data_IF_339035888728
#
_entry.id   IF_339035888728
#
_cell.length_a   1.000
_cell.length_b   1.000
_cell.length_c   1.000
_cell.angle_alpha   90.00
_cell.angle_beta   90.00
_cell.angle_gamma   90.00
#
_symmetry.space_group_name_H-M   'P 1'
#
loop_
_entity.id
_entity.type
_entity.pdbx_description
1 polymer ?
#
# COMPACT_ATOMS: atom_id res chain seq x y z
N UNK A 1 16.40 -26.20 -34.16
CA UNK A 1 17.36 -25.25 -33.15
C UNK A 1 17.62 -23.97 -33.28
N UNK A 2 17.11 -22.83 -32.49
CA UNK A 2 16.93 -21.61 -32.42
C UNK A 2 15.50 -21.07 -32.91
N UNK A 3 14.67 -20.79 -32.00
CA UNK A 3 13.80 -19.42 -32.11
C UNK A 3 13.80 -18.06 -31.01
N UNK A 4 14.31 -17.15 -31.48
CA UNK A 4 14.59 -16.22 -31.13
C UNK A 4 13.37 -15.58 -30.20
N UNK A 5 14.31 -15.05 -29.08
CA UNK A 5 13.39 -14.37 -27.51
C UNK A 5 12.66 -13.13 -28.70
N UNK A 6 11.53 -12.50 -28.00
CA UNK A 6 11.32 -11.12 -28.16
C UNK A 6 9.84 -11.34 -27.22
N UNK A 7 10.32 -11.92 -25.74
CA UNK A 7 9.64 -11.34 -24.91
C UNK A 7 9.46 -9.51 -24.55
N UNK A 8 8.96 -8.96 -25.38
CA UNK A 8 8.66 -7.87 -25.04
C UNK A 8 7.82 -7.62 -23.61
N UNK A 9 8.38 -7.17 -22.58
CA UNK A 9 8.08 -6.79 -21.78
C UNK A 9 7.18 -5.78 -21.66
N UNK A 10 5.88 -6.43 -22.15
CA UNK A 10 4.39 -5.22 -22.17
C UNK A 10 4.26 -4.49 -20.35
N UNK A 11 5.02 -2.95 -20.48
CA UNK A 11 5.19 -2.46 -19.13
C UNK A 11 3.57 -2.14 -18.82
N UNK A 12 3.02 -3.07 -17.58
CA UNK A 12 1.56 -2.88 -17.58
C UNK A 12 1.25 -1.08 -16.70
N UNK A 13 0.92 -0.66 -18.18
CA UNK A 13 0.50 0.54 -17.86
C UNK A 13 -1.18 0.69 -17.91
N UNK A 14 -1.25 -0.12 -17.08
CA UNK A 14 -2.75 -0.05 -16.40
C UNK A 14 -2.85 1.36 -15.61
N UNK A 15 -3.20 2.48 -15.86
CA UNK A 15 -4.15 3.16 -15.04
C UNK A 15 -3.35 3.88 -14.02
N UNK A 16 -2.38 4.64 -14.09
CA UNK A 16 -1.14 5.33 -13.17
C UNK A 16 -2.18 6.72 -12.70
N UNK A 17 -2.97 7.01 -13.15
CA UNK A 17 -3.64 8.29 -12.91
C UNK A 17 -4.89 7.63 -11.67
N UNK A 18 -5.52 6.75 -12.05
CA UNK A 18 -7.11 6.35 -11.25
C UNK A 18 -6.43 6.32 -9.82
N UNK A 19 -5.23 5.54 -9.70
CA UNK A 19 -4.63 4.98 -8.74
C UNK A 19 -3.97 6.54 -7.74
N UNK A 20 -3.50 7.19 -8.23
CA UNK A 20 -3.51 8.74 -7.90
C UNK A 20 -4.56 9.38 -6.97
N UNK A 21 -5.58 9.00 -7.45
CA UNK A 21 -7.13 9.60 -7.10
C UNK A 21 -7.66 8.74 -5.97
N UNK A 22 -6.92 7.74 -5.98
CA UNK A 22 -7.39 6.48 -4.91
C UNK A 22 -6.24 6.41 -3.67
N UNK A 23 -5.13 6.54 -3.96
CA UNK A 23 -4.09 6.45 -3.34
C UNK A 23 -4.03 7.48 -1.92
N UNK A 24 -4.60 7.01 -0.70
CA UNK A 24 -4.35 7.81 0.73
C UNK A 24 -3.28 8.53 1.11
N UNK A 25 -2.35 8.68 0.41
CA UNK A 25 -1.18 8.48 1.02
C UNK A 25 -0.33 9.22 0.02
N UNK A 26 0.89 10.20 -0.07
CA UNK A 26 1.55 10.80 -0.59
C UNK A 26 2.88 10.16 -1.28
N UNK A 27 2.43 10.04 -2.97
CA UNK A 27 3.22 9.52 -3.86
C UNK A 27 4.67 9.80 -3.97
N UNK A 28 5.02 11.07 -3.46
CA UNK A 28 6.36 11.70 -3.25
C UNK A 28 7.14 10.96 -1.67
N UNK A 29 6.59 10.51 -0.70
CA UNK A 29 6.82 10.07 0.66
C UNK A 29 7.10 8.26 0.14
N UNK A 30 6.91 7.48 -1.02
CA UNK A 30 6.67 6.48 -1.19
C UNK A 30 7.42 5.59 -2.05
N UNK A 31 7.44 4.43 -1.85
CA UNK A 31 8.45 3.66 -2.93
C UNK A 31 7.37 2.44 -3.10
N UNK A 32 7.29 2.27 -4.75
CA UNK A 32 6.83 1.15 -4.83
C UNK A 32 6.98 -0.32 -4.88
N UNK A 33 6.99 -1.11 -4.28
CA UNK A 33 7.20 -2.63 -4.33
C UNK A 33 6.68 -3.18 -5.14
N UNK A 34 7.56 -4.51 -6.01
CA UNK A 34 6.81 -5.04 -7.11
C UNK A 34 5.31 -6.33 -5.73
N UNK A 35 4.85 -7.11 -6.45
CA UNK A 35 3.71 -7.35 -5.52
C UNK A 35 4.24 -8.65 -5.23
N UNK A 36 5.23 -9.40 -5.85
CA UNK A 36 5.61 -10.79 -5.32
C UNK A 36 6.63 -10.14 -3.86
N UNK A 37 7.16 -8.95 -4.12
CA UNK A 37 7.98 -8.56 -3.30
C UNK A 37 6.98 -7.95 -1.95
N UNK A 38 6.31 -7.44 -2.16
CA UNK A 38 5.08 -7.10 -1.27
C UNK A 38 4.43 -8.20 -0.51
N UNK A 39 4.15 -8.77 -1.67
CA UNK A 39 3.29 -10.41 -0.59
C UNK A 39 4.02 -11.11 0.30
N UNK A 40 5.43 -10.89 -0.21
CA UNK A 40 6.34 -11.96 0.87
C UNK A 40 6.54 -11.27 2.03
N UNK A 41 6.50 -9.94 1.79
CA UNK A 41 6.49 -9.42 3.67
C UNK A 41 5.74 -8.66 4.05
N UNK A 42 4.41 -8.86 3.87
CA UNK A 42 3.54 -8.53 4.46
C UNK A 42 2.30 -10.22 4.60
N UNK A 43 3.43 -11.06 4.75
CA UNK A 43 2.80 -12.32 4.83
C UNK A 43 2.34 -12.84 6.20
N UNK A 44 1.38 -14.05 6.52
CA UNK A 44 0.64 -13.88 7.68
C UNK A 44 1.70 -14.03 8.76
N UNK A 45 3.50 -13.76 9.02
CA UNK A 45 4.00 -13.81 10.18
C UNK A 45 4.51 -12.59 10.15
N UNK A 46 4.13 -11.55 9.42
CA UNK A 46 4.20 -9.90 9.26
C UNK A 46 3.80 -9.31 10.29
N UNK A 47 4.55 -8.34 11.38
CA UNK A 47 3.50 -7.67 12.39
C UNK A 47 3.06 -6.34 11.80
N UNK A 48 1.97 -6.52 11.86
CA UNK A 48 0.48 -5.63 11.25
C UNK A 48 0.52 -4.47 12.71
N UNK A 49 0.89 -2.99 12.54
CA UNK A 49 0.69 -2.11 13.16
C UNK A 49 -0.91 -1.50 13.33
N UNK A 50 -1.16 -1.54 11.62
CA UNK A 50 -2.62 -0.67 11.48
C UNK A 50 -3.53 -0.98 10.30
N UNK A 51 -4.38 -0.95 10.40
CA UNK A 51 -5.55 -0.93 9.49
C UNK A 51 -6.61 0.05 9.49
N UNK A 52 -7.23 0.37 8.56
CA UNK A 52 -8.24 1.08 8.08
C UNK A 52 -9.56 0.45 7.27
N UNK A 53 -10.61 0.88 6.80
CA UNK A 53 -11.27 0.52 5.64
C UNK A 53 -12.09 2.10 5.18
N UNK A 54 -12.60 2.19 4.41
CA UNK A 54 -13.08 3.17 3.28
C UNK A 54 -14.39 2.49 3.36
N UNK A 55 -15.49 2.66 4.18
CA UNK A 55 -16.95 1.88 3.52
C UNK A 55 -17.71 2.15 2.76
N UNK A 56 -17.68 3.71 1.76
CA UNK A 56 -17.87 4.24 0.79
C UNK A 56 -17.25 2.89 -0.31
N UNK A 57 -16.10 3.11 -0.44
CA UNK A 57 -15.84 2.11 -1.54
C UNK A 57 -15.29 1.04 -1.26
N UNK A 58 -15.62 -0.04 -0.57
CA UNK A 58 -14.42 -0.99 0.48
C UNK A 58 -13.40 -1.17 -0.13
N UNK A 59 -12.93 -0.16 -0.29
CA UNK A 59 -11.20 -0.08 -0.27
C UNK A 59 -10.62 -0.39 1.68
N UNK A 60 -9.24 -1.03 1.56
CA UNK A 60 -8.62 -1.05 2.49
C UNK A 60 -7.42 -0.69 2.65
N UNK A 61 -6.65 -0.02 3.91
CA UNK A 61 -5.11 -0.16 4.07
C UNK A 61 -4.98 -0.69 5.20
N UNK A 62 -3.60 -1.54 5.43
CA UNK A 62 -3.08 -2.29 5.98
C UNK A 62 -1.45 -1.93 6.12
N UNK A 63 -1.22 -1.44 7.76
CA UNK A 63 0.54 -1.23 7.70
C UNK A 63 1.26 -2.45 8.46
N UNK A 64 2.67 -2.49 8.11
CA UNK A 64 3.31 -3.88 8.61
C UNK A 64 4.64 -2.90 8.74
N UNK A 65 5.13 -3.38 9.96
CA UNK A 65 6.39 -2.90 10.02
C UNK A 65 7.37 -4.01 9.69
N UNK A 66 8.56 -2.85 8.51
CA UNK A 66 9.02 -3.57 7.71
C UNK A 66 10.80 -4.06 8.21
N UNK A 67 11.15 -2.82 8.54
CA UNK A 67 12.59 -2.00 9.69
C UNK A 67 12.29 -1.56 10.88
N UNK A 68 13.08 -1.27 11.55
CA UNK A 68 12.95 0.05 12.65
C UNK A 68 12.29 1.36 11.87
N UNK A 69 12.58 1.73 10.61
CA UNK A 69 12.58 2.90 10.43
C UNK A 69 11.59 2.58 9.31
N UNK A 70 11.06 2.11 8.47
CA UNK A 70 10.30 1.68 7.20
C UNK A 70 9.18 0.59 7.91
N UNK A 71 7.84 1.57 6.92
CA UNK A 71 6.82 0.48 6.90
C UNK A 71 6.17 -0.09 5.31
N UNK A 72 5.73 -1.23 5.18
CA UNK A 72 4.97 -1.36 4.00
C UNK A 72 3.14 -1.53 4.47
N UNK A 73 3.00 -0.48 3.27
CA UNK A 73 1.45 0.11 3.37
C UNK A 73 1.23 -1.09 1.95
N UNK A 74 0.25 -1.78 2.46
CA UNK A 74 -0.59 -3.03 2.08
C UNK A 74 -1.86 -2.06 1.27
N UNK A 75 -2.60 -1.56 0.28
CA UNK A 75 -3.16 -0.93 -0.38
C UNK A 75 -4.22 -1.95 -1.21
N UNK A 76 -5.68 -2.28 -0.67
CA UNK A 76 -6.16 -3.12 -1.35
C UNK A 76 -7.43 -2.39 -2.15
N UNK A 77 -7.63 -2.27 -3.33
CA UNK A 77 -8.81 -1.18 -3.58
C UNK A 77 -10.48 -2.32 -4.31
N UNK A 78 -11.37 -1.89 -4.36
CA UNK A 78 -12.56 -2.65 -4.03
C UNK A 78 -12.47 -4.14 -4.91
N UNK A 79 -11.62 -3.96 -5.85
CA UNK A 79 -11.97 -4.97 -7.19
C UNK A 79 -10.94 -6.15 -6.46
N UNK A 80 -10.26 -5.23 -5.45
CA UNK A 80 -9.57 -6.58 -4.69
C UNK A 80 -8.07 -6.84 -4.86
N UNK A 81 -7.92 -5.98 -5.87
CA UNK A 81 -6.24 -5.97 -6.37
C UNK A 81 -5.42 -4.72 -5.22
N UNK A 82 -4.25 -5.62 -5.43
CA UNK A 82 -3.28 -5.18 -3.82
C UNK A 82 -2.38 -4.38 -4.69
N UNK A 83 -1.83 -2.98 -3.88
CA UNK A 83 -0.80 -2.06 -4.17
C UNK A 83 0.00 -2.15 -2.81
N UNK A 84 1.61 -2.29 -3.01
CA UNK A 84 2.53 -2.29 -1.85
C UNK A 84 3.18 -1.00 -2.00
N UNK A 85 3.39 -0.40 -1.12
CA UNK A 85 4.78 0.89 -0.99
C UNK A 85 5.53 1.07 0.68
N UNK A 86 6.47 1.10 0.16
CA UNK A 86 7.55 1.20 1.22
C UNK A 86 7.63 2.82 1.97
N UNK A 87 7.12 3.26 2.41
CA UNK A 87 7.12 4.24 3.16
C UNK A 87 7.74 5.16 4.84
N UNK A 88 8.54 5.44 4.88
CA UNK A 88 9.38 6.12 6.23
C UNK A 88 8.33 6.18 7.23
N UNK A 89 8.61 5.89 8.84
CA UNK A 89 7.74 5.53 9.68
C UNK A 89 7.01 7.16 10.13
N UNK A 90 8.21 8.13 9.89
CA UNK A 90 8.18 9.54 10.47
C UNK A 90 6.98 10.35 9.05
N UNK A 91 7.30 10.07 7.99
CA UNK A 91 6.31 10.28 7.02
C UNK A 91 4.82 9.55 6.90
N UNK A 92 4.84 8.29 7.32
CA UNK A 92 3.46 7.57 7.33
C UNK A 92 2.83 7.79 8.46
N UNK A 93 3.05 8.81 9.46
CA UNK A 93 2.26 8.93 10.34
C UNK A 93 1.27 10.09 10.32
N UNK A 94 1.87 11.49 9.97
CA UNK A 94 0.77 12.43 9.46
C UNK A 94 -0.10 11.95 8.18
N UNK A 95 0.62 10.88 7.49
CA UNK A 95 -0.16 10.34 6.36
C UNK A 95 -1.71 9.73 6.91
N UNK A 96 -1.29 9.05 7.75
CA UNK A 96 -2.60 7.87 8.40
C UNK A 96 -3.59 9.11 9.35
N UNK A 97 -3.12 9.95 10.03
CA UNK A 97 -3.77 11.07 11.07
C UNK A 97 -4.45 11.70 9.43
N UNK A 98 -4.00 12.69 8.34
CA UNK A 98 -4.90 13.01 7.60
C UNK A 98 -5.85 12.00 6.99
N UNK A 99 -5.54 10.65 6.81
CA UNK A 99 -6.82 10.02 6.23
C UNK A 99 -7.62 9.83 7.30
N UNK A 100 -7.67 9.67 8.72
CA UNK A 100 -8.73 9.79 8.91
C UNK A 100 -9.42 10.84 9.37
N UNK A 101 -8.65 12.04 9.48
CA UNK A 101 -9.56 13.21 9.29
C UNK A 101 -10.33 13.13 8.31
N UNK A 102 -9.74 12.83 7.17
CA UNK A 102 -11.00 13.22 6.18
C UNK A 102 -12.50 12.62 6.32
N UNK A 103 -12.48 11.90 7.49
CA UNK A 103 -14.18 11.11 7.34
C UNK A 103 -14.33 9.86 6.94
N UNK A 104 -13.66 9.60 5.96
CA UNK A 104 -13.78 8.68 4.62
C UNK A 104 -13.47 7.17 4.77
N UNK A 105 -12.27 7.13 5.89
CA UNK A 105 -11.86 5.95 6.63
C UNK A 105 -11.53 5.97 8.11
N UNK A 106 -11.95 4.96 8.08
CA UNK A 106 -12.29 3.88 9.92
C UNK A 106 -11.26 3.02 10.27
N UNK A 107 -10.45 3.89 11.05
CA UNK A 107 -9.82 2.45 11.73
C UNK A 107 -9.98 0.93 12.30
N UNK A 108 -9.36 -0.17 11.81
CA UNK A 108 -10.04 -0.89 12.48
C UNK A 108 -9.07 -1.57 13.64
N UNK A 109 -8.02 -1.95 13.47
CA UNK A 109 -7.25 -2.58 14.28
C UNK A 109 -6.20 -1.70 14.56
N UNK A 110 -4.98 -1.72 15.52
CA UNK A 110 -4.05 -0.76 15.78
C UNK A 110 -4.15 0.61 15.95
N UNK A 111 -3.11 1.23 16.50
CA UNK A 111 -3.28 3.22 16.31
C UNK A 111 -2.43 3.83 15.69
N UNK A 112 -2.37 4.71 15.13
CA UNK A 112 -1.82 5.31 14.40
C UNK A 112 -0.58 5.55 15.07
N UNK A 113 -0.38 5.60 16.45
CA UNK A 113 0.80 6.11 17.04
C UNK A 113 1.88 4.45 17.18
N UNK A 114 0.68 3.51 17.01
CA UNK A 114 1.81 2.26 17.06
C UNK A 114 2.49 2.13 15.85
N UNK A 115 2.16 3.47 14.51
CA UNK A 115 3.19 3.29 13.49
C UNK A 115 4.36 4.32 13.72
#
# INVERSE_FOLDING_TARGET
>A
MSSRETRQGESDSGDGKHLAEVLPIDRAAIESLSWELGTRVTDADATRLFSADNPSTGSSLTVFEATAYTCIVRFRTPVGREKFFGVADDDLRPMLEALLDSGEWTARDGRVEDV
#
